data_IF_433808984572
#
_entry.id   IF_433808984572
#
_cell.length_a   1.000
_cell.length_b   1.000
_cell.length_c   1.000
_cell.angle_alpha   90.00
_cell.angle_beta   90.00
_cell.angle_gamma   90.00
#
_symmetry.space_group_name_H-M   'P 1'
#
loop_
_entity.id
_entity.type
_entity.pdbx_description
1 polymer ?
#
# COMPACT_ATOMS: atom_id res chain seq x y z
N UNK A 1 13.60 16.94 19.74
CA UNK A 1 12.24 17.02 19.72
C UNK A 1 12.39 15.50 21.43
N UNK A 2 11.10 15.52 22.68
CA UNK A 2 11.63 14.80 23.52
C UNK A 2 11.34 13.56 23.10
N UNK A 3 11.74 12.33 23.64
CA UNK A 3 11.96 10.62 22.87
C UNK A 3 10.79 10.22 23.17
N UNK A 4 9.61 10.99 24.23
CA UNK A 4 8.12 10.63 24.40
C UNK A 4 7.66 11.21 23.10
N UNK A 5 7.83 12.24 22.68
CA UNK A 5 7.06 12.92 21.31
C UNK A 5 6.80 12.17 20.39
N UNK A 6 8.33 11.45 19.82
CA UNK A 6 8.50 11.13 19.13
C UNK A 6 8.17 9.51 18.94
N UNK A 7 8.24 9.12 20.18
CA UNK A 7 7.14 7.45 20.34
C UNK A 7 5.82 7.06 20.50
N UNK A 8 5.07 8.76 20.46
CA UNK A 8 3.76 8.96 20.19
C UNK A 8 3.74 8.99 18.77
N UNK A 9 4.00 10.18 17.87
CA UNK A 9 3.87 10.51 16.33
C UNK A 9 4.66 9.75 15.37
N UNK A 10 5.56 8.43 15.64
CA UNK A 10 5.66 8.09 14.91
C UNK A 10 4.60 6.89 14.43
N UNK A 11 3.91 5.90 15.74
CA UNK A 11 3.02 5.13 15.18
C UNK A 11 1.50 5.59 14.82
N UNK A 12 1.35 7.15 15.34
CA UNK A 12 -0.21 8.06 14.83
C UNK A 12 0.36 8.33 13.56
N UNK A 13 1.44 8.84 12.54
CA UNK A 13 1.77 8.40 11.23
C UNK A 13 1.22 7.68 10.51
N UNK A 14 1.99 6.45 10.79
CA UNK A 14 2.49 5.14 10.58
C UNK A 14 0.08 4.63 9.99
N UNK A 15 -0.12 4.90 11.74
CA UNK A 15 -1.51 4.45 11.23
C UNK A 15 -2.35 4.98 10.44
N UNK A 16 -2.16 6.54 10.55
CA UNK A 16 -2.75 7.31 9.22
C UNK A 16 -2.17 7.19 7.80
N UNK A 17 -1.05 6.86 7.70
CA UNK A 17 -0.75 6.28 5.91
C UNK A 17 -1.33 4.81 5.67
N UNK A 18 -1.48 3.94 6.85
CA UNK A 18 -1.96 2.59 6.07
C UNK A 18 -3.10 2.80 6.24
N UNK A 19 -3.95 3.99 6.83
CA UNK A 19 -5.78 3.74 7.02
C UNK A 19 -5.96 4.40 5.53
N UNK A 20 -4.86 5.61 4.87
CA UNK A 20 -5.10 6.32 4.00
C UNK A 20 -4.60 5.64 2.86
N UNK A 21 -4.15 4.20 2.93
CA UNK A 21 -3.61 3.37 1.70
C UNK A 21 -4.53 2.68 1.89
N UNK A 22 -4.81 1.74 2.55
CA UNK A 22 -6.44 0.88 2.48
C UNK A 22 -7.40 1.68 2.02
N UNK A 23 -8.01 2.78 2.55
CA UNK A 23 -9.25 2.90 1.92
C UNK A 23 -9.35 3.87 0.51
N UNK A 24 -8.07 4.27 0.25
CA UNK A 24 -7.75 4.46 -1.09
C UNK A 24 -7.87 3.10 -2.17
N UNK A 25 -6.84 2.28 -1.61
CA UNK A 25 -7.17 0.60 -2.16
C UNK A 25 -8.30 0.31 -2.23
N UNK A 26 -9.12 0.40 -1.17
CA UNK A 26 -10.86 -0.30 -1.57
C UNK A 26 -11.95 0.72 -2.23
N UNK A 27 -11.33 1.85 -2.39
CA UNK A 27 -12.04 2.46 -3.29
C UNK A 27 -11.84 2.54 -5.04
N UNK A 28 -10.78 2.18 -5.29
CA UNK A 28 -9.99 1.82 -6.52
C UNK A 28 -10.47 0.10 -6.74
N UNK A 29 -10.58 -0.83 -5.84
CA UNK A 29 -11.37 -1.94 -5.75
C UNK A 29 -12.90 -2.00 -6.67
N UNK A 30 -13.60 -1.37 -5.36
CA UNK A 30 -14.69 -1.16 -5.68
C UNK A 30 -15.52 -0.05 -6.77
N UNK A 31 -14.27 0.42 -7.32
CA UNK A 31 -14.41 1.38 -8.90
C UNK A 31 -14.43 0.30 -10.14
N UNK A 32 -13.21 -0.67 -9.76
CA UNK A 32 -12.96 -2.02 -10.71
C UNK A 32 -13.86 -2.83 -10.79
N UNK A 33 -14.76 -3.24 -9.90
CA UNK A 33 -15.15 -4.46 -9.55
C UNK A 33 -16.90 -3.74 -10.08
N UNK A 34 -17.23 -2.32 -9.91
CA UNK A 34 -18.50 -2.27 -10.21
C UNK A 34 -18.90 -1.55 -11.09
N UNK A 35 -18.16 -0.71 -11.89
CA UNK A 35 -17.46 0.26 -12.59
C UNK A 35 -16.96 0.07 -13.96
N UNK A 36 -16.11 -1.10 -13.80
CA UNK A 36 -15.25 -1.59 -15.32
C UNK A 36 -15.80 -3.32 -15.50
N UNK A 37 -15.42 -3.46 -16.66
CA UNK A 37 -15.74 -4.35 -17.50
C UNK A 37 -15.20 -5.62 -17.08
N UNK A 38 -13.95 -5.60 -16.46
CA UNK A 38 -13.62 -6.25 -15.68
C UNK A 38 -13.58 -7.24 -14.50
N UNK A 39 -14.79 -6.30 -13.87
CA UNK A 39 -15.38 -6.74 -12.46
C UNK A 39 -14.22 -7.16 -11.58
N UNK A 40 -14.47 -8.74 -11.15
CA UNK A 40 -14.00 -9.04 -10.22
C UNK A 40 -12.14 -9.54 -10.94
N UNK A 41 -12.08 -10.04 -12.00
CA UNK A 41 -10.90 -10.14 -12.84
C UNK A 41 -9.93 -8.94 -12.36
N UNK A 42 -10.61 -8.24 -12.60
CA UNK A 42 -9.68 -6.92 -12.21
C UNK A 42 -9.03 -6.35 -10.94
N UNK A 43 -9.91 -6.86 -10.17
CA UNK A 43 -9.61 -6.57 -8.54
C UNK A 43 -8.27 -7.72 -8.41
N UNK A 44 -8.13 -9.08 -8.86
CA UNK A 44 -7.58 -10.40 -9.04
C UNK A 44 -5.99 -9.81 -9.61
N UNK A 45 -6.31 -9.09 -10.58
CA UNK A 45 -5.22 -8.85 -11.15
C UNK A 45 -4.43 -7.51 -10.43
N UNK A 46 -5.25 -6.98 -10.02
CA UNK A 46 -4.49 -5.85 -9.21
C UNK A 46 -3.63 -6.35 -7.82
N UNK A 47 -4.63 -6.97 -6.91
CA UNK A 47 -4.48 -7.83 -6.20
C UNK A 47 -2.97 -8.41 -6.18
N UNK A 48 -3.02 -9.57 -7.51
CA UNK A 48 -1.68 -10.26 -7.75
C UNK A 48 -0.63 -9.40 -7.82
N UNK A 49 -0.81 -8.21 -9.00
CA UNK A 49 0.54 -6.81 -9.27
C UNK A 49 0.77 -6.70 -7.63
N UNK A 50 0.08 -6.45 -6.98
CA UNK A 50 0.63 -5.73 -5.41
C UNK A 50 1.53 -6.97 -4.48
N UNK A 51 0.76 -8.01 -4.78
CA UNK A 51 1.42 -9.50 -3.91
C UNK A 51 2.80 -9.90 -4.72
N UNK A 52 3.21 -9.30 -6.14
CA UNK A 52 4.24 -9.73 -7.10
C UNK A 52 5.23 -8.62 -6.37
N UNK A 53 4.50 -7.12 -6.89
CA UNK A 53 5.48 -6.10 -7.41
C UNK A 53 5.78 -5.71 -5.83
N UNK A 54 4.90 -5.67 -4.63
CA UNK A 54 5.59 -4.87 -3.91
C UNK A 54 7.31 -5.65 -3.21
N UNK A 55 7.32 -7.16 -3.01
CA UNK A 55 8.58 -7.55 -3.11
C UNK A 55 9.59 -7.48 -3.76
N UNK A 56 9.26 -7.25 -4.89
CA UNK A 56 10.33 -6.99 -6.30
C UNK A 56 10.72 -6.11 -6.24
N UNK A 57 10.08 -4.88 -5.81
CA UNK A 57 10.13 -3.51 -5.50
C UNK A 57 11.60 -3.04 -4.37
N UNK A 58 10.92 -4.02 -3.17
CA UNK A 58 11.30 -3.67 -1.84
C UNK A 58 13.23 -4.49 -2.29
N UNK A 59 13.17 -5.69 -2.61
CA UNK A 59 14.20 -6.16 -3.03
C UNK A 59 15.31 -5.35 -4.01
N UNK A 60 14.38 -4.57 -5.06
CA UNK A 60 15.01 -3.57 -6.07
C UNK A 60 15.54 -2.44 -5.36
N UNK A 61 15.13 -1.91 -4.45
CA UNK A 61 15.41 -0.96 -3.76
C UNK A 61 16.56 -1.24 -2.73
N UNK A 62 16.43 -2.36 -1.61
CA UNK A 62 17.15 -2.53 -0.78
C UNK A 62 18.77 -2.56 -2.03
N UNK A 63 18.72 -3.54 -2.67
CA UNK A 63 19.76 -3.70 -3.73
C UNK A 63 20.37 -2.76 -3.83
N UNK A 64 19.73 -1.17 -4.33
CA UNK A 64 20.39 0.26 -4.31
C UNK A 64 20.90 0.66 -3.34
N UNK A 65 20.39 0.28 -2.38
CA UNK A 65 20.68 1.34 -0.84
C UNK A 65 21.67 0.38 -0.26
N UNK A 66 21.97 -0.68 -0.98
CA UNK A 66 23.48 -1.30 -0.33
C UNK A 66 24.98 -0.98 -0.78
N UNK A 67 24.82 0.27 -1.83
CA UNK A 67 26.09 0.99 -2.47
C UNK A 67 26.32 1.79 -1.81
#
# INVERSE_FOLDING_TARGET
>A
MNKVALSAVVPLISFIVIAAFAVGLGYIFYQVHHNSSLGVYGVIGIGLALLILTPAISFLLERRTEK
#
